data_IF_232168760226
#
_entry.id   IF_232168760226
#
_cell.length_a   1.000
_cell.length_b   1.000
_cell.length_c   1.000
_cell.angle_alpha   90.00
_cell.angle_beta   90.00
_cell.angle_gamma   90.00
#
_symmetry.space_group_name_H-M   'P 1'
#
loop_
_entity.id
_entity.type
_entity.pdbx_description
1 polymer ?
#
# COMPACT_ATOMS: atom_id res chain seq x y z
N UNK A 1 -89.96 0.11 37.24
CA UNK A 1 -88.72 1.01 37.29
C UNK A 1 -87.21 -0.22 36.99
N UNK A 2 -86.72 0.08 35.55
CA UNK A 2 -85.68 -1.04 35.36
C UNK A 2 -84.39 -0.24 35.27
N UNK A 3 -82.92 -0.43 36.12
CA UNK A 3 -82.08 -0.05 36.16
C UNK A 3 -81.22 -0.89 35.48
N UNK A 4 -80.66 -0.34 34.52
CA UNK A 4 -79.75 -0.64 33.32
C UNK A 4 -77.91 -0.19 33.74
N UNK A 5 -77.09 -1.15 33.49
CA UNK A 5 -75.89 -0.38 34.37
C UNK A 5 -75.03 -0.01 32.58
N UNK A 6 -74.45 0.70 32.96
CA UNK A 6 -73.71 1.48 31.87
C UNK A 6 -71.84 0.67 32.19
N UNK A 7 -71.29 0.42 31.18
CA UNK A 7 -70.30 -0.57 30.41
C UNK A 7 -69.15 0.41 30.62
N UNK A 8 -68.63 0.58 31.23
CA UNK A 8 -67.17 1.51 30.14
C UNK A 8 -66.47 0.84 30.13
N UNK A 9 -65.78 1.47 28.31
CA UNK A 9 -65.15 0.42 28.10
C UNK A 9 -63.88 1.18 28.06
N UNK A 10 -62.77 0.44 29.01
CA UNK A 10 -61.31 0.83 28.68
C UNK A 10 -60.68 0.46 27.62
N UNK A 11 -60.06 1.48 26.88
CA UNK A 11 -59.12 1.37 25.71
C UNK A 11 -57.98 1.45 26.37
N UNK A 12 -57.17 0.25 25.80
CA UNK A 12 -55.70 0.23 26.35
C UNK A 12 -54.80 1.05 24.84
N UNK A 13 -54.36 2.01 25.27
CA UNK A 13 -53.54 2.79 24.19
C UNK A 13 -52.41 1.89 24.59
N UNK A 14 -51.82 1.25 23.45
CA UNK A 14 -50.37 0.19 23.34
C UNK A 14 -49.70 1.76 23.01
N UNK A 15 -48.68 2.42 23.68
CA UNK A 15 -47.45 3.03 23.53
C UNK A 15 -46.62 2.48 22.50
N UNK A 16 -46.33 1.98 21.37
CA UNK A 16 -44.96 1.29 20.65
C UNK A 16 -44.02 2.19 20.98
N UNK A 17 -43.04 1.81 22.11
CA UNK A 17 -41.47 2.32 22.21
C UNK A 17 -40.71 1.96 20.94
N UNK A 18 -40.26 2.88 20.23
CA UNK A 18 -39.73 2.63 19.54
C UNK A 18 -38.63 2.86 19.67
N UNK A 19 -37.23 1.90 20.18
CA UNK A 19 -36.10 1.43 20.15
C UNK A 19 -35.28 2.36 18.88
N UNK A 20 -34.45 3.46 19.30
CA UNK A 20 -33.49 3.73 17.87
C UNK A 20 -32.71 3.14 17.75
N UNK A 21 -32.52 2.63 16.38
CA UNK A 21 -31.43 1.47 15.90
C UNK A 21 -30.34 2.78 15.83
N UNK A 22 -29.36 2.42 16.85
CA UNK A 22 -28.07 2.64 16.97
C UNK A 22 -26.90 2.60 16.12
N UNK A 23 -27.24 3.08 15.00
CA UNK A 23 -26.33 2.62 13.53
C UNK A 23 -25.04 2.58 14.29
N UNK A 24 -24.69 0.97 13.89
CA UNK A 24 -23.55 0.32 14.14
C UNK A 24 -22.43 1.39 13.66
N UNK A 25 -21.77 2.13 14.77
CA UNK A 25 -20.58 2.99 14.21
C UNK A 25 -19.67 1.70 13.37
N UNK A 26 -18.99 1.96 12.29
CA UNK A 26 -18.23 1.33 11.28
C UNK A 26 -16.64 0.97 12.67
N UNK A 27 -17.25 -0.17 12.88
CA UNK A 27 -15.96 -0.96 13.71
C UNK A 27 -14.74 -0.91 13.23
N UNK A 28 -13.93 -0.11 14.20
CA UNK A 28 -12.29 0.24 13.67
C UNK A 28 -11.57 -0.61 12.91
N UNK A 29 -11.02 -0.89 12.25
CA UNK A 29 -10.27 -1.80 11.71
C UNK A 29 -9.32 -1.79 12.56
N UNK A 30 -9.28 -3.51 13.03
CA UNK A 30 -8.07 -4.39 13.69
C UNK A 30 -7.02 -4.56 13.30
N UNK A 31 -5.43 -3.77 13.69
CA UNK A 31 -4.61 -3.89 13.51
C UNK A 31 -4.08 -5.54 14.31
N UNK A 32 -2.84 -6.18 14.17
CA UNK A 32 -2.16 -7.36 14.84
C UNK A 32 -1.65 -6.19 16.55
N UNK A 33 -1.70 -7.01 17.36
CA UNK A 33 -0.54 -6.81 18.74
C UNK A 33 -1.70 -5.85 19.38
N UNK A 34 -3.05 -4.99 18.53
CA UNK A 34 -3.43 -3.93 19.16
C UNK A 34 -2.90 -2.82 18.73
N UNK A 35 -2.11 -2.79 16.92
CA UNK A 35 -1.43 -1.19 16.60
C UNK A 35 -2.58 -0.51 16.64
N UNK A 36 -1.83 0.96 16.42
CA UNK A 36 -3.28 2.19 15.81
C UNK A 36 -3.11 2.13 14.15
N UNK A 37 -1.91 1.75 13.50
CA UNK A 37 -2.28 1.66 12.04
C UNK A 37 -0.83 0.54 11.96
N UNK A 38 -0.87 0.94 10.67
CA UNK A 38 -0.02 0.15 9.70
C UNK A 38 1.01 0.78 8.89
N UNK A 39 2.42 0.40 8.88
CA UNK A 39 3.28 1.62 8.31
C UNK A 39 3.97 0.40 6.94
N UNK A 40 3.85 1.00 5.92
CA UNK A 40 4.41 0.17 4.48
C UNK A 40 5.97 1.33 4.18
N UNK A 41 7.06 0.59 4.14
CA UNK A 41 8.15 1.26 3.97
C UNK A 41 8.65 0.85 2.62
N UNK A 42 8.35 1.46 1.32
CA UNK A 42 8.62 0.93 0.04
C UNK A 42 9.93 1.36 -0.54
N UNK A 43 10.49 1.15 -1.42
CA UNK A 43 11.39 1.52 -2.85
C UNK A 43 11.67 1.11 -3.54
N UNK A 44 10.80 2.36 -4.67
CA UNK A 44 11.00 1.49 -6.01
C UNK A 44 12.23 1.78 -6.93
N UNK A 45 12.32 1.77 -8.10
CA UNK A 45 13.78 0.98 -9.10
C UNK A 45 14.75 0.00 -8.59
N UNK A 46 14.97 -0.15 -8.16
CA UNK A 46 16.55 -0.87 -7.34
C UNK A 46 17.57 -0.04 -7.84
N UNK A 47 17.67 0.71 -7.40
CA UNK A 47 18.87 1.93 -7.11
C UNK A 47 20.10 1.52 -6.24
N UNK A 48 21.38 1.92 -6.56
CA UNK A 48 22.15 2.01 -5.77
C UNK A 48 22.20 2.35 -3.95
N UNK A 49 21.63 3.52 -3.47
CA UNK A 49 21.52 3.84 -2.47
C UNK A 49 20.30 2.85 -1.59
N UNK A 50 19.64 2.25 -2.20
CA UNK A 50 18.88 1.50 -1.64
C UNK A 50 19.54 0.27 -0.75
N UNK A 51 20.25 -0.47 -1.48
CA UNK A 51 21.08 -1.03 -0.89
C UNK A 51 22.43 -0.70 0.16
N UNK A 52 23.13 0.58 -0.25
CA UNK A 52 24.14 1.20 0.59
C UNK A 52 23.48 1.99 1.37
N UNK A 53 22.21 2.63 1.20
CA UNK A 53 21.65 3.18 3.09
C UNK A 53 20.76 2.64 3.26
N UNK A 54 19.33 2.47 2.24
CA UNK A 54 18.01 2.44 2.72
C UNK A 54 18.03 0.39 3.84
N UNK A 55 18.37 -0.27 3.09
CA UNK A 55 18.90 -1.74 3.53
C UNK A 55 19.47 -1.87 4.74
N UNK A 56 20.50 -1.06 5.22
CA UNK A 56 21.46 -1.04 5.96
C UNK A 56 20.82 -0.48 7.66
N UNK A 57 20.30 0.55 7.31
CA UNK A 57 18.98 1.32 7.79
C UNK A 57 18.06 0.73 8.50
N UNK A 58 17.64 -0.12 7.39
CA UNK A 58 15.72 -0.64 8.00
C UNK A 58 16.79 -2.19 8.89
N UNK A 59 17.72 -2.88 8.31
CA UNK A 59 18.64 -3.97 9.24
C UNK A 59 19.11 -3.38 10.95
N UNK A 60 19.60 -2.32 10.81
CA UNK A 60 20.20 -1.84 12.09
C UNK A 60 18.48 -1.22 13.36
N UNK A 61 17.55 -0.91 12.38
CA UNK A 61 16.23 -1.03 12.95
C UNK A 61 15.65 -1.99 13.43
N UNK A 62 15.70 -3.05 12.81
CA UNK A 62 15.28 -4.32 12.81
C UNK A 62 13.50 -4.10 12.29
N UNK A 63 13.64 -3.21 10.87
CA UNK A 63 12.12 -3.17 10.35
C UNK A 63 12.82 -3.47 9.07
N UNK A 64 11.29 -4.08 8.08
CA UNK A 64 11.51 -4.70 7.29
C UNK A 64 11.10 -3.70 6.29
N UNK A 65 11.56 -3.96 4.44
CA UNK A 65 10.99 -2.92 3.86
C UNK A 65 10.49 -3.86 2.39
N UNK A 66 9.91 -3.44 1.65
CA UNK A 66 9.23 -3.60 0.35
C UNK A 66 10.16 -3.11 -1.05
N UNK A 67 10.95 -3.69 -1.83
CA UNK A 67 11.88 -3.53 -2.67
C UNK A 67 10.88 -3.58 -4.23
N UNK A 68 10.49 -2.69 -4.61
CA UNK A 68 9.81 -2.58 -6.60
C UNK A 68 11.11 -3.04 -7.05
N UNK A 69 11.70 -3.82 -7.74
CA UNK A 69 12.29 -3.89 -8.53
C UNK A 69 11.82 -3.61 -10.03
N UNK A 70 12.74 -2.34 -10.70
CA UNK A 70 12.85 -2.67 -12.22
C UNK A 70 13.86 -3.37 -12.25
N UNK A 71 13.37 -4.28 -13.07
CA UNK A 71 13.92 -5.45 -13.69
C UNK A 71 14.88 -5.35 -14.49
N UNK A 72 15.36 -4.73 -15.47
CA UNK A 72 16.51 -3.89 -16.45
C UNK A 72 17.16 -2.93 -15.96
N UNK A 73 16.84 -2.79 -14.42
CA UNK A 73 18.06 -1.64 -13.69
C UNK A 73 19.39 -2.11 -13.86
N UNK A 74 20.38 -1.33 -14.30
CA UNK A 74 21.91 -2.30 -13.88
C UNK A 74 22.69 -2.52 -12.93
N UNK A 75 21.92 -1.96 -11.84
CA UNK A 75 21.96 -1.85 -10.50
C UNK A 75 21.05 -3.40 -9.98
N UNK A 76 20.44 -3.57 -10.47
CA UNK A 76 20.15 -5.32 -10.09
C UNK A 76 20.70 -6.23 -10.54
N UNK A 77 21.58 -6.38 -12.29
CA UNK A 77 22.39 -6.64 -12.71
C UNK A 77 23.60 -7.20 -12.21
N UNK A 78 24.15 -6.00 -11.65
CA UNK A 78 25.36 -5.73 -10.96
C UNK A 78 25.46 -6.40 -9.87
N UNK A 79 24.51 -6.23 -8.79
CA UNK A 79 24.31 -6.46 -7.25
C UNK A 79 23.56 -7.60 -7.07
N UNK A 80 23.20 -8.29 -7.84
CA UNK A 80 22.04 -9.52 -7.99
C UNK A 80 22.38 -10.77 -6.38
N UNK A 81 23.34 -10.41 -6.35
CA UNK A 81 23.86 -10.97 -4.80
C UNK A 81 23.15 -10.39 -3.09
N UNK A 82 23.39 -8.99 -3.33
CA UNK A 82 23.22 -8.23 -2.50
C UNK A 82 21.15 -8.09 -2.29
N UNK A 83 20.67 -7.88 -3.22
CA UNK A 83 19.33 -8.68 -3.52
C UNK A 83 18.64 -9.51 -3.03
N UNK A 84 19.61 -10.62 -3.61
CA UNK A 84 18.86 -11.87 -2.94
C UNK A 84 19.28 -12.26 -1.60
N UNK A 85 20.15 -11.37 -0.81
CA UNK A 85 20.42 -11.43 0.60
C UNK A 85 19.80 -10.50 1.31
N UNK A 86 19.00 -9.46 0.83
CA UNK A 86 17.91 -8.72 1.56
C UNK A 86 16.53 -9.78 1.31
N UNK A 87 16.37 -10.36 0.31
CA UNK A 87 15.60 -11.06 0.43
C UNK A 87 15.57 -11.91 1.68
N UNK A 88 16.60 -12.84 1.55
CA UNK A 88 16.62 -13.87 2.73
C UNK A 88 16.57 -13.04 4.21
N UNK A 89 16.77 -11.75 4.34
CA UNK A 89 16.81 -11.19 5.58
C UNK A 89 15.13 -10.84 6.12
N UNK A 90 14.10 -11.04 5.29
CA UNK A 90 12.91 -10.44 4.95
C UNK A 90 12.41 -9.31 4.48
N UNK A 91 13.34 -8.93 3.74
CA UNK A 91 12.91 -7.56 2.80
C UNK A 91 12.07 -8.35 1.74
N UNK A 92 10.92 -7.53 1.29
CA UNK A 92 9.89 -7.84 0.20
C UNK A 92 10.96 -7.47 -1.04
N UNK A 93 10.83 -8.05 -2.26
CA UNK A 93 10.99 -8.21 -3.51
C UNK A 93 9.86 -7.87 -4.73
N UNK A 94 9.18 -6.85 -4.74
CA UNK A 94 8.27 -6.76 -5.47
C UNK A 94 8.51 -6.23 -6.97
N UNK A 95 6.97 -6.37 -8.01
CA UNK A 95 7.26 -6.20 -9.03
C UNK A 95 7.43 -5.01 -9.71
N UNK A 96 8.28 -3.90 -10.28
CA UNK A 96 8.32 -3.01 -10.63
C UNK A 96 8.18 -3.01 -12.48
N UNK A 97 7.91 -3.91 -12.74
CA UNK A 97 7.81 -3.54 -14.31
C UNK A 97 9.40 -4.27 -14.93
N UNK A 98 9.81 -4.79 -16.03
CA UNK A 98 10.99 -5.19 -16.39
C UNK A 98 12.10 -3.72 -16.89
N UNK A 99 10.49 -2.62 -17.43
CA UNK A 99 11.43 -1.95 -17.90
C UNK A 99 10.83 0.19 -17.76
N UNK A 100 10.30 -0.22 -16.75
CA UNK A 100 9.79 1.27 -15.71
C UNK A 100 9.55 1.88 -17.39
N UNK A 101 8.52 1.55 -18.00
CA UNK A 101 7.77 2.31 -18.83
C UNK A 101 6.04 3.23 -18.61
N UNK A 102 6.89 4.39 -19.08
CA UNK A 102 5.93 5.65 -18.03
C UNK A 102 4.89 6.73 -19.29
N UNK A 103 3.74 7.19 -19.40
CA UNK A 103 3.57 7.83 -20.28
C UNK A 103 4.58 9.21 -20.95
N UNK A 104 4.54 9.25 -22.07
CA UNK A 104 5.29 10.45 -22.19
C UNK A 104 4.23 11.83 -22.63
N UNK A 105 2.83 11.41 -22.69
CA UNK A 105 2.08 13.01 -22.26
C UNK A 105 2.18 14.06 -21.56
N UNK A 106 2.52 13.81 -20.36
CA UNK A 106 2.80 14.96 -19.74
C UNK A 106 4.16 16.02 -20.11
N UNK A 107 4.29 17.10 -19.43
CA UNK A 107 5.18 18.12 -19.85
C UNK A 107 6.39 17.98 -19.22
N UNK A 108 6.54 17.25 -18.12
CA UNK A 108 8.00 16.82 -16.84
C UNK A 108 8.56 15.85 -17.44
N UNK A 109 7.58 15.30 -18.48
CA UNK A 109 8.01 13.73 -18.69
C UNK A 109 8.60 13.52 -20.27
N UNK A 110 9.95 14.79 -20.24
CA UNK A 110 10.94 14.28 -21.65
C UNK A 110 11.84 13.72 -21.44
N UNK A 111 12.23 13.01 -20.36
CA UNK A 111 12.86 11.99 -20.28
C UNK A 111 12.80 10.36 -20.48
N UNK A 112 11.22 10.06 -21.17
CA UNK A 112 10.71 9.20 -21.31
C UNK A 112 10.80 8.82 -23.15
N UNK A 113 11.74 7.97 -23.30
CA UNK A 113 12.37 7.67 -24.64
C UNK A 113 10.86 6.83 -25.49
N UNK A 114 10.95 7.11 -26.74
CA UNK A 114 9.93 6.01 -27.48
C UNK A 114 9.60 4.83 -27.48
N UNK A 115 10.72 3.75 -26.69
CA UNK A 115 11.07 2.54 -26.49
C UNK A 115 10.09 2.45 -25.20
N UNK A 116 10.07 3.13 -24.08
CA UNK A 116 9.76 3.01 -22.69
C UNK A 116 8.46 3.99 -22.62
N UNK A 117 8.06 4.66 -23.57
CA UNK A 117 6.72 5.27 -23.73
C UNK A 117 5.40 4.17 -23.63
N UNK A 118 4.42 4.25 -22.32
CA UNK A 118 3.65 3.31 -22.02
C UNK A 118 2.53 3.88 -23.19
N UNK A 119 2.43 4.82 -23.95
CA UNK A 119 1.23 5.34 -24.35
C UNK A 119 1.02 4.72 -25.91
N UNK A 120 2.47 3.67 -26.01
CA UNK A 120 2.63 3.12 -27.91
C UNK A 120 2.55 1.70 -27.20
N UNK A 121 2.84 1.65 -25.78
CA UNK A 121 2.91 0.01 -25.58
C UNK A 121 1.31 -0.71 -25.40
N UNK A 122 1.11 -1.97 -25.91
CA UNK A 122 0.21 -2.70 -25.91
C UNK A 122 -0.31 -2.89 -24.52
N UNK A 123 -1.64 -3.39 -23.91
CA UNK A 123 -1.49 -3.97 -22.53
C UNK A 123 -1.48 -4.73 -22.17
N UNK A 124 -1.85 -6.08 -23.51
CA UNK A 124 -1.61 -7.32 -23.23
C UNK A 124 0.10 -7.80 -23.34
N UNK A 125 1.31 -6.41 -24.24
CA UNK A 125 2.26 -6.95 -24.26
C UNK A 125 3.13 -6.17 -23.12
N UNK A 126 2.22 -5.18 -22.34
CA UNK A 126 2.69 -4.55 -20.88
C UNK A 126 2.73 -6.39 -19.92
N UNK A 127 1.76 -6.52 -19.78
CA UNK A 127 0.84 -7.32 -18.81
C UNK A 127 2.06 -8.62 -19.20
N UNK A 128 2.53 -9.40 -20.72
CA UNK A 128 3.58 -10.17 -21.01
C UNK A 128 5.10 -9.95 -19.82
N UNK A 129 4.94 -8.46 -20.28
CA UNK A 129 6.22 -8.18 -19.83
C UNK A 129 6.41 -8.15 -17.73
N UNK A 130 5.02 -7.66 -17.14
CA UNK A 130 4.81 -8.18 -15.95
C UNK A 130 4.71 -9.50 -15.22
N UNK A 131 4.40 -10.08 -15.95
CA UNK A 131 3.97 -11.74 -15.48
C UNK A 131 5.42 -12.15 -15.71
N UNK A 132 6.54 -11.82 -17.10
CA UNK A 132 7.92 -12.04 -17.17
C UNK A 132 8.68 -11.92 -15.89
N UNK A 133 8.26 -10.43 -15.36
CA UNK A 133 8.99 -10.09 -14.29
C UNK A 133 8.52 -10.93 -12.77
N UNK A 134 7.58 -11.38 -12.73
CA UNK A 134 7.15 -12.23 -11.92
C UNK A 134 8.02 -13.79 -11.66
N UNK A 135 8.37 -14.10 -13.06
CA UNK A 135 9.25 -15.24 -13.00
C UNK A 135 10.64 -15.24 -12.50
N UNK A 136 11.31 -13.54 -13.26
CA UNK A 136 12.39 -13.51 -12.75
C UNK A 136 13.11 -13.33 -11.34
N UNK A 137 11.85 -12.64 -10.74
CA UNK A 137 11.94 -12.51 -9.01
C UNK A 137 11.87 -13.68 -8.52
N UNK A 138 10.78 -14.41 -9.18
CA UNK A 138 11.00 -16.10 -7.96
C UNK A 138 12.35 -16.84 -8.37
N UNK A 139 12.96 -16.46 -9.16
CA UNK A 139 14.05 -17.34 -9.83
C UNK A 139 15.52 -16.48 -8.84
N UNK A 140 14.75 -14.98 -8.21
CA UNK A 140 15.80 -14.64 -6.89
C UNK A 140 15.27 -14.84 -6.07
N UNK A 141 14.19 -14.73 -5.35
CA UNK A 141 14.47 -15.32 -4.06
C UNK A 141 13.29 -16.58 -3.71
N UNK A 142 12.64 -17.06 -4.76
CA UNK A 142 11.65 -18.42 -4.40
C UNK A 142 11.05 -18.18 -4.18
N UNK A 143 9.91 -16.46 -3.94
CA UNK A 143 8.43 -16.33 -3.37
C UNK A 143 7.79 -16.42 -4.90
N UNK A 144 6.50 -16.90 -4.50
CA UNK A 144 5.48 -17.03 -6.18
C UNK A 144 4.38 -15.89 -5.67
N UNK A 145 4.22 -15.44 -3.99
CA UNK A 145 3.00 -14.17 -3.93
C UNK A 145 4.07 -12.91 -4.35
N UNK A 146 3.27 -11.95 -4.97
CA UNK A 146 3.91 -10.81 -5.02
C UNK A 146 2.95 -9.32 -4.94
N UNK A 147 3.48 -8.25 -4.60
CA UNK A 147 2.99 -6.92 -5.34
C UNK A 147 3.50 -6.16 -6.01
N UNK A 148 2.55 -5.49 -6.32
CA UNK A 148 3.38 -4.72 -7.45
C UNK A 148 2.98 -2.77 -7.54
N UNK A 149 4.07 -1.88 -7.57
CA UNK A 149 4.12 -0.53 -7.92
C UNK A 149 4.10 -0.33 -9.48
N UNK A 150 2.85 0.43 -9.78
CA UNK A 150 2.28 0.87 -11.12
C UNK A 150 3.80 2.18 -11.13
N UNK A 151 4.81 1.79 -12.55
CA UNK A 151 5.59 2.91 -12.64
C UNK A 151 4.98 4.32 -13.06
N UNK A 152 5.05 5.25 -12.42
CA UNK A 152 4.59 7.02 -13.04
C UNK A 152 3.38 6.96 -12.10
N UNK A 153 2.32 6.36 -11.59
CA UNK A 153 1.25 5.90 -11.27
C UNK A 153 0.65 5.45 -13.18
N UNK A 154 0.80 5.31 -14.21
CA UNK A 154 0.20 5.26 -15.53
C UNK A 154 -0.40 4.41 -15.38
N UNK A 155 -1.89 3.86 -15.41
CA UNK A 155 -2.70 2.81 -15.20
C UNK A 155 -3.03 2.19 -16.44
N UNK A 156 -2.77 3.28 -17.42
CA UNK A 156 -2.87 2.78 -19.12
C UNK A 156 -1.82 2.69 -20.07
N UNK A 157 -2.04 1.49 -20.48
CA UNK A 157 -0.88 1.22 -21.58
C UNK A 157 -1.84 0.86 -22.66
N UNK A 158 -1.07 2.07 -23.90
CA UNK A 158 -2.29 2.09 -25.02
C UNK A 158 -3.57 2.89 -24.99
N UNK A 159 -4.38 3.57 -23.97
CA UNK A 159 -5.12 3.97 -23.47
C UNK A 159 -6.38 2.59 -23.06
N UNK A 160 -5.73 1.76 -22.44
CA UNK A 160 -6.09 0.54 -21.68
C UNK A 160 -5.70 0.28 -20.74
N UNK A 161 -6.32 -0.36 -19.26
CA UNK A 161 -6.27 0.06 -17.97
C UNK A 161 -5.48 -1.52 -18.25
N UNK A 162 -3.97 -1.72 -18.02
CA UNK A 162 -3.46 -2.70 -17.51
C UNK A 162 -3.56 -3.56 -16.28
N UNK A 163 -3.65 -2.58 -15.46
CA UNK A 163 -3.77 -3.05 -13.66
C UNK A 163 -5.23 -3.72 -13.59
N UNK A 164 -6.10 -3.47 -14.33
CA UNK A 164 -7.32 -4.72 -14.33
C UNK A 164 -7.00 -5.92 -14.77
N UNK A 165 -5.92 -5.62 -15.77
CA UNK A 165 -5.57 -7.46 -16.22
C UNK A 165 -4.97 -8.33 -15.77
N UNK A 166 -4.38 -7.81 -14.88
CA UNK A 166 -3.18 -8.17 -13.86
C UNK A 166 -3.53 -7.91 -11.97
N UNK A 167 -4.73 -8.05 -11.73
CA UNK A 167 -5.54 -8.10 -10.07
C UNK A 167 -5.19 -9.26 -9.72
N UNK A 168 -5.48 -10.67 -10.62
CA UNK A 168 -5.03 -11.67 -10.06
C UNK A 168 -3.71 -12.43 -10.37
N UNK A 169 -3.01 -11.67 -10.60
CA UNK A 169 -1.32 -11.64 -10.51
C UNK A 169 -0.53 -11.55 -9.35
N UNK A 170 -1.48 -10.58 -8.07
CA UNK A 170 -0.97 -9.91 -6.96
C UNK A 170 -1.61 -9.69 -6.17
N UNK A 171 -1.02 -10.00 -5.04
CA UNK A 171 -2.19 -9.89 -3.92
C UNK A 171 -2.06 -8.21 -3.76
N UNK A 172 -1.25 -7.24 -3.86
CA UNK A 172 -2.22 -5.71 -3.90
C UNK A 172 -1.30 -4.86 -4.80
N UNK A 173 -1.77 -4.21 -5.18
CA UNK A 173 -1.06 -2.73 -6.05
C UNK A 173 -1.01 -1.53 -5.42
N UNK A 174 -0.03 -1.00 -5.56
CA UNK A 174 0.11 0.38 -5.47
C UNK A 174 0.00 1.33 -7.01
N UNK A 175 -1.34 1.79 -7.41
CA UNK A 175 -1.37 2.71 -8.35
C UNK A 175 -1.78 4.44 -8.30
N UNK A 176 -1.36 5.18 -7.44
CA UNK A 176 -1.51 6.26 -7.29
C UNK A 176 -0.73 6.72 -6.55
N UNK A 177 -0.67 8.44 -6.13
CA UNK A 177 -0.60 9.50 -5.06
C UNK A 177 -1.25 9.55 -4.41
N UNK A 178 -1.10 9.86 -3.15
CA UNK A 178 -1.66 10.31 -1.95
C UNK A 178 -1.25 10.20 -0.96
N UNK A 179 -1.91 10.32 0.34
CA UNK A 179 -1.24 10.50 1.83
C UNK A 179 -1.46 9.42 2.43
N UNK A 180 -2.22 9.75 3.77
CA UNK A 180 -2.58 8.39 4.76
C UNK A 180 -4.05 7.77 4.36
N UNK A 181 -4.28 6.67 4.06
CA UNK A 181 -5.51 6.12 3.79
C UNK A 181 -6.56 6.32 4.65
N UNK A 182 -7.16 7.03 3.83
CA UNK A 182 -8.63 7.64 4.71
C UNK A 182 -9.58 6.84 5.38
N UNK A 183 -9.65 5.51 4.80
CA UNK A 183 -10.84 4.68 5.46
C UNK A 183 -10.49 2.93 5.04
N UNK A 184 -10.05 2.33 5.75
CA UNK A 184 -10.18 0.75 5.36
C UNK A 184 -11.05 -0.11 5.29
N UNK A 185 -12.12 0.17 5.09
CA UNK A 185 -13.08 -0.46 4.99
C UNK A 185 -13.76 -0.19 3.37
N UNK A 186 -13.33 1.31 2.71
CA UNK A 186 -13.27 1.53 1.69
C UNK A 186 -11.70 1.20 0.14
N UNK A 187 -11.32 0.71 1.41
CA UNK A 187 -9.58 0.27 0.47
C UNK A 187 -9.34 -0.58 -0.58
N UNK A 188 -9.46 -0.50 -1.69
CA UNK A 188 -9.10 -1.32 -3.17
C UNK A 188 -8.12 -2.12 -3.16
N UNK A 189 -7.55 -3.46 -2.55
CA UNK A 189 -6.39 -3.83 -2.62
C UNK A 189 -5.69 -3.52 -3.78
N UNK A 190 -6.21 -2.90 -5.25
CA UNK A 190 -5.48 -3.43 -6.46
C UNK A 190 -5.00 -1.83 -6.36
N UNK A 191 -5.75 -0.64 -5.56
CA UNK A 191 -5.87 0.68 -5.95
C UNK A 191 -5.12 1.65 -4.78
N UNK A 192 -3.97 1.17 -4.20
CA UNK A 192 -3.72 1.35 -2.80
C UNK A 192 -2.75 3.11 -3.52
N UNK A 193 -3.37 4.13 -2.38
CA UNK A 193 -2.28 5.25 -3.26
C UNK A 193 -0.90 5.00 -1.86
N UNK A 194 0.11 5.83 -2.34
CA UNK A 194 1.23 6.01 -1.71
C UNK A 194 1.30 7.41 -1.73
N UNK A 195 2.34 7.99 -0.36
CA UNK A 195 3.05 8.89 -0.66
C UNK A 195 4.45 8.72 -1.06
N UNK A 196 5.04 9.76 -1.45
CA UNK A 196 6.06 9.39 -2.66
C UNK A 196 7.29 10.58 -2.56
N UNK A 197 7.91 10.83 -0.86
CA UNK A 197 8.34 12.00 -0.09
C UNK A 197 10.27 12.07 -1.55
N UNK A 198 9.65 13.59 -1.51
CA UNK A 198 11.01 14.38 -2.54
C UNK A 198 11.50 15.05 -1.63
N UNK A 199 12.55 15.13 -0.78
CA UNK A 199 13.23 15.87 -0.17
C UNK A 199 12.66 16.51 1.41
N UNK A 200 11.49 15.74 2.13
CA UNK A 200 11.27 14.99 3.19
C UNK A 200 11.69 15.39 4.47
N UNK A 201 11.52 16.11 5.43
CA UNK A 201 11.93 16.16 6.64
C UNK A 201 11.51 14.83 7.50
N UNK A 202 12.10 13.91 8.16
CA UNK A 202 11.96 13.40 9.73
C UNK A 202 10.60 13.47 10.32
N UNK A 203 10.33 14.85 10.48
CA UNK A 203 9.23 15.09 11.46
C UNK A 203 8.11 15.32 10.50
N UNK A 204 8.51 15.63 8.78
CA UNK A 204 7.13 15.53 7.78
C UNK A 204 6.51 13.91 7.89
N UNK A 205 7.46 13.27 7.59
CA UNK A 205 7.18 11.70 7.59
C UNK A 205 6.21 11.33 8.84
N UNK A 206 7.20 11.70 10.08
CA UNK A 206 6.54 11.15 11.28
C UNK A 206 5.41 11.93 11.79
N UNK A 207 4.72 12.92 10.96
CA UNK A 207 3.49 13.24 11.13
C UNK A 207 2.42 12.93 10.15
N UNK A 208 2.85 12.00 9.23
CA UNK A 208 2.24 11.33 8.27
C UNK A 208 1.62 10.06 9.16
N UNK A 209 2.67 9.53 10.21
CA UNK A 209 2.68 8.01 10.48
C UNK A 209 1.84 8.05 11.67
N UNK A 210 1.67 9.39 12.62
CA UNK A 210 1.30 10.02 13.44
C UNK A 210 -0.73 10.32 13.18
N UNK A 211 -0.52 10.71 12.36
CA UNK A 211 -2.01 10.81 10.93
C UNK A 211 -2.88 9.44 11.15
N UNK A 212 -1.95 8.73 10.78
CA UNK A 212 -2.56 7.42 10.31
C UNK A 212 -2.70 6.61 11.47
N UNK A 213 -2.27 6.94 12.69
CA UNK A 213 -2.19 6.27 13.94
C UNK A 213 -3.60 7.14 14.46
N UNK A 214 -3.93 8.27 13.73
CA UNK A 214 -4.88 9.04 14.56
C UNK A 214 -6.27 8.17 14.19
N UNK A 215 -6.36 8.03 12.85
CA UNK A 215 -7.48 7.61 11.81
C UNK A 215 -7.70 5.98 12.28
N UNK A 216 -6.77 5.36 12.72
CA UNK A 216 -6.65 4.03 12.96
C UNK A 216 -6.60 2.86 11.16
N UNK A 217 -5.98 3.73 10.47
CA UNK A 217 -5.31 3.12 9.21
C UNK A 217 -3.84 2.81 8.82
N UNK A 218 -3.41 3.02 7.51
CA UNK A 218 -2.81 2.72 7.16
C UNK A 218 -1.64 4.04 6.35
N UNK A 219 -0.64 4.39 6.22
CA UNK A 219 0.59 4.96 5.63
C UNK A 219 1.44 3.82 4.59
N UNK A 220 1.65 4.63 3.29
CA UNK A 220 2.46 3.67 2.38
C UNK A 220 2.98 4.51 2.10
N UNK A 221 4.42 4.73 2.56
CA UNK A 221 5.76 5.33 1.94
C UNK A 221 6.32 4.65 0.28
N UNK A 222 6.58 5.24 -0.31
CA UNK A 222 7.18 4.90 -1.48
C UNK A 222 8.54 5.72 -1.91
N UNK A 223 9.68 5.52 -1.40
CA UNK A 223 11.13 6.17 -1.54
C UNK A 223 11.38 5.74 -2.70
N UNK A 224 12.92 6.67 -3.23
CA UNK A 224 13.22 5.93 -4.30
C UNK A 224 14.84 6.24 -3.71
N UNK A 225 15.46 7.14 -4.19
CA UNK A 225 16.71 7.61 -3.14
C UNK A 225 16.90 8.13 -1.76
N UNK A 226 17.77 7.42 -0.93
CA UNK A 226 18.14 7.15 -0.04
C UNK A 226 19.72 8.06 0.47
N UNK A 227 19.09 9.61 0.70
CA UNK A 227 20.88 10.12 0.33
C UNK A 227 22.08 9.57 -0.91
N UNK A 228 21.10 9.76 -1.57
CA UNK A 228 21.80 9.40 -3.19
C UNK A 228 20.85 9.39 -4.10
N UNK A 229 21.15 9.21 -5.08
CA UNK A 229 20.30 9.07 -6.68
C UNK A 229 19.25 10.05 -6.94
N UNK A 230 18.01 9.75 -7.50
CA UNK A 230 17.03 10.83 -7.64
C UNK A 230 16.15 10.62 -6.63
N UNK A 231 14.81 11.33 -6.87
CA UNK A 231 13.63 12.05 -6.46
C UNK A 231 13.94 11.25 -4.28
N UNK A 232 15.44 11.89 -3.61
CA UNK A 232 15.98 11.62 -2.48
C UNK A 232 15.19 11.93 -1.31
N UNK A 233 15.55 11.03 -0.30
CA UNK A 233 15.30 11.57 1.29
C UNK A 233 16.67 11.47 2.07
N UNK A 234 17.29 12.85 2.78
CA UNK A 234 17.85 12.26 3.22
C UNK A 234 18.38 11.38 4.30
N UNK A 235 19.61 10.92 4.37
CA UNK A 235 19.86 9.37 5.74
C UNK A 235 19.01 9.79 6.44
N UNK A 236 19.65 11.42 6.94
CA UNK A 236 19.59 11.87 8.43
C UNK A 236 17.12 11.73 8.53
N UNK A 237 16.52 12.07 7.52
CA UNK A 237 15.40 11.90 7.22
C UNK A 237 14.88 10.66 7.88
N UNK A 238 15.60 9.62 6.69
CA UNK A 238 15.10 8.48 6.87
C UNK A 238 15.66 7.70 8.13
N UNK A 239 16.49 7.83 8.69
CA UNK A 239 17.10 7.28 9.81
C UNK A 239 16.06 7.77 11.10
N UNK A 240 15.57 9.29 11.01
CA UNK A 240 14.67 9.80 12.08
C UNK A 240 12.99 8.84 12.10
N UNK A 241 12.68 8.69 10.76
CA UNK A 241 11.45 7.89 10.64
C UNK A 241 11.56 6.33 11.46
N UNK A 242 12.96 5.30 10.54
CA UNK A 242 12.90 4.65 11.16
C UNK A 242 13.16 4.29 12.77
N UNK A 243 14.07 5.38 13.45
CA UNK A 243 14.10 5.57 14.73
C UNK A 243 12.51 5.67 16.02
N UNK A 244 11.74 6.43 15.09
CA UNK A 244 10.46 6.57 15.27
C UNK A 244 9.60 5.53 15.51
N UNK A 245 9.89 4.76 14.29
CA UNK A 245 8.76 3.69 14.35
C UNK A 245 9.64 2.32 15.04
N UNK A 246 10.92 2.34 15.36
CA UNK A 246 11.53 1.01 16.52
C UNK A 246 10.96 1.29 17.83
N UNK A 247 10.94 2.27 17.86
CA UNK A 247 10.79 2.96 19.40
C UNK A 247 9.12 2.86 19.74
N UNK A 248 8.49 2.84 18.75
CA UNK A 248 6.82 2.69 19.03
C UNK A 248 6.25 1.62 17.94
N UNK A 249 6.78 0.33 18.26
CA UNK A 249 6.07 -0.84 17.69
C UNK A 249 5.17 -1.03 18.06
N UNK A 250 4.50 -0.81 19.24
CA UNK A 250 3.56 -1.38 20.29
C UNK A 250 2.36 -0.55 19.93
N UNK A 251 2.66 0.48 19.16
CA UNK A 251 1.97 1.79 18.43
C UNK A 251 1.59 1.09 16.72
N UNK A 252 2.56 1.25 16.81
CA UNK A 252 2.47 0.93 14.92
C UNK A 252 3.10 0.07 14.28
N UNK A 253 2.43 -0.86 13.57
CA UNK A 253 2.75 -1.90 12.64
C UNK A 253 3.36 -1.73 11.66
N UNK A 254 4.56 -1.59 11.34
CA UNK A 254 5.94 -1.57 9.99
C UNK A 254 5.79 -2.95 9.84
N UNK A 255 5.30 -3.20 8.59
CA UNK A 255 6.02 -4.36 7.75
C UNK A 255 6.03 -4.17 6.64
N UNK A 256 6.25 -5.62 5.76
CA UNK A 256 5.98 -5.59 4.20
C UNK A 256 4.81 -5.28 3.68
N UNK A 257 5.02 -4.67 2.61
CA UNK A 257 3.45 -4.41 1.91
C UNK A 257 2.93 -5.65 1.93
N UNK A 258 3.07 -6.48 1.47
CA UNK A 258 2.75 -8.30 0.84
C UNK A 258 2.22 -8.59 2.30
N UNK A 259 3.18 -8.25 3.75
CA UNK A 259 2.19 -8.91 4.68
C UNK A 259 1.17 -7.98 5.46
N UNK A 260 1.27 -6.79 5.24
CA UNK A 260 0.30 -5.74 5.29
C UNK A 260 -0.88 -6.22 5.04
N UNK A 261 -0.91 -6.48 3.29
CA UNK A 261 -1.98 -6.32 2.33
C UNK A 261 -2.80 -7.69 2.91
N UNK A 262 -1.84 -8.65 2.60
CA UNK A 262 -2.41 -10.25 2.78
C UNK A 262 -3.20 -10.15 4.50
N UNK A 263 -2.88 -9.21 5.05
CA UNK A 263 -3.38 -9.52 6.67
C UNK A 263 -4.98 -8.41 6.26
N UNK A 264 -4.81 -7.41 5.33
CA UNK A 264 -5.94 -6.26 5.10
C UNK A 264 -6.88 -7.16 4.51
N UNK A 265 -6.50 -8.10 3.66
CA UNK A 265 -7.50 -8.91 3.35
C UNK A 265 -8.17 -9.93 4.11
N UNK A 266 -7.24 -10.83 4.36
CA UNK A 266 -7.96 -11.29 5.34
C UNK A 266 -8.82 -11.01 6.11
N UNK A 267 -8.50 -9.67 7.16
CA UNK A 267 -9.72 -9.31 8.22
C UNK A 267 -11.23 -8.32 7.10
N UNK A 268 -10.71 -8.00 5.85
CA UNK A 268 -12.19 -7.56 5.03
C UNK A 268 -13.07 -8.90 4.95
N UNK A 269 -12.07 -10.09 4.27
CA UNK A 269 -13.11 -11.29 3.90
C UNK A 269 -13.89 -12.14 5.55
N UNK A 270 -13.61 -11.14 6.49
CA UNK A 270 -13.43 -12.12 7.83
C UNK A 270 -15.25 -10.88 8.36
N UNK A 271 -15.19 -9.85 7.70
CA UNK A 271 -16.22 -8.65 7.55
C UNK A 271 -17.48 -9.37 6.97
N UNK A 272 -18.86 -9.01 7.18
CA UNK A 272 -19.90 -9.43 5.77
C UNK A 272 -19.79 -8.24 5.41
N UNK A 273 -20.35 -8.01 3.57
CA UNK A 273 -20.70 -7.30 3.43
C UNK A 273 -21.08 -6.12 3.55
N UNK A 274 -21.05 -4.89 3.68
CA UNK A 274 -22.04 -3.61 4.28
C UNK A 274 -23.29 -3.91 3.40
N UNK A 275 -23.83 -4.39 3.84
CA UNK A 275 -25.51 -3.84 3.33
C UNK A 275 -25.75 -2.55 2.81
N UNK A 276 -26.14 -3.21 1.06
CA UNK A 276 -26.11 -2.10 0.13
C UNK A 276 -27.08 -0.98 0.31
N UNK A 277 -26.67 -0.21 0.73
CA UNK A 277 -27.69 1.21 1.09
C UNK A 277 -28.44 1.58 -0.18
#
# INVERSE_FOLDING_TARGET
MKNTPLRALLTAACLAATVPFAGAADAAFIWPHGARAAVSLAYDDAIDSQLDNAIPALDRAGLKGSFYLKLASPTLARRMPEWRAAAARGHELGNHTLFHQCSAALPDRTWVTPEDNIDTTSAARLVEQIRLGNTMLHAIDGQTERTFTVPCGDVLAAGENYVKLIHGDFVAIKSGFGGVVPDMATLDPYSVAVNAPDGATGEQLIALVKEAGARGTMINFTFHGIGGDYITTSNKAHEDLLAFLAAHRDVYWTDTFIHIMTYVKAQKALRPPAAAR
#
